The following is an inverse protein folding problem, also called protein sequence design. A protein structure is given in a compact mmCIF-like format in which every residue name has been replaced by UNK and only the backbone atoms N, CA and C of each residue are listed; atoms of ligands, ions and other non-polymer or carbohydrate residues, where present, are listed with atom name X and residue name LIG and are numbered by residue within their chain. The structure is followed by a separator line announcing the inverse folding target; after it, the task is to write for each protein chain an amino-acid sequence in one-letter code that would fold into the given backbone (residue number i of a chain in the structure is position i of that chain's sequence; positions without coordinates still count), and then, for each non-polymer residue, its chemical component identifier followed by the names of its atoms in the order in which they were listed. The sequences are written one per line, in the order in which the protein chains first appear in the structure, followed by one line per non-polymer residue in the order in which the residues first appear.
data_IF_065444139081
#
_entry.id   IF_065444139081
#
_cell.length_a   1.000
_cell.length_b   1.000
_cell.length_c   1.000
_cell.angle_alpha   90.00
_cell.angle_beta   90.00
_cell.angle_gamma   90.00
#
_symmetry.space_group_name_H-M   'P 1'
#
loop_
_entity.id
_entity.type
_entity.pdbx_description
1 polymer ?
#
# COMPACT_ATOMS: atom_id res chain seq x y z
N UNK A 1 -1.55 -32.29 -33.26
CA UNK A 1 -2.38 -32.09 -31.85
C UNK A 1 -1.96 -31.56 -30.84
N UNK A 2 -1.58 -30.36 -30.48
CA UNK A 2 -0.94 -29.66 -29.46
C UNK A 2 -1.71 -29.01 -28.07
N UNK A 3 -1.31 -30.01 -27.12
CA UNK A 3 -2.16 -29.58 -25.88
C UNK A 3 -2.12 -28.63 -25.32
N UNK A 4 -2.26 -27.47 -25.50
CA UNK A 4 -1.98 -26.43 -24.46
C UNK A 4 -2.84 -26.46 -22.90
N UNK A 5 -1.75 -26.77 -22.15
CA UNK A 5 -2.24 -27.04 -20.59
C UNK A 5 -2.10 -25.67 -20.04
N UNK A 6 -3.31 -24.49 -19.97
CA UNK A 6 -3.51 -23.55 -19.23
C UNK A 6 -3.65 -23.84 -17.73
N UNK A 7 -2.94 -23.62 -16.65
CA UNK A 7 -3.09 -23.85 -15.72
C UNK A 7 -4.10 -21.97 -15.23
N UNK A 8 -5.04 -22.15 -15.35
CA UNK A 8 -6.18 -20.31 -14.44
C UNK A 8 -5.95 -21.35 -12.69
N UNK A 9 -5.58 -20.47 -12.12
CA UNK A 9 -5.78 -20.36 -10.82
C UNK A 9 -6.91 -19.25 -10.66
N UNK A 10 -8.11 -19.95 -10.21
CA UNK A 10 -9.26 -19.27 -10.03
C UNK A 10 -9.00 -17.92 -8.00
N UNK A 11 -8.86 -17.17 -8.47
CA UNK A 11 -8.55 -15.97 -6.88
C UNK A 11 -9.94 -16.19 -6.66
N UNK A 12 -10.02 -17.26 -5.46
CA UNK A 12 -11.57 -17.08 -4.61
C UNK A 12 -11.74 -15.15 -4.10
N UNK A 13 -12.82 -14.46 -4.35
CA UNK A 13 -13.07 -13.53 -3.78
C UNK A 13 -12.67 -13.16 -2.13
N UNK A 14 -12.09 -12.89 -1.13
CA UNK A 14 -12.04 -13.53 -0.19
C UNK A 14 -13.28 -12.05 0.48
N UNK A 15 -14.17 -12.76 0.01
CA UNK A 15 -15.03 -12.15 1.37
C UNK A 15 -15.05 -12.29 2.56
N UNK A 16 -14.25 -10.97 3.68
CA UNK A 16 -13.57 -11.00 5.09
C UNK A 16 -15.04 -10.45 5.39
N UNK A 17 -16.28 -11.38 5.55
CA UNK A 17 -17.64 -11.12 6.84
C UNK A 17 -16.47 -11.39 7.79
N UNK A 18 -16.20 -10.57 8.53
CA UNK A 18 -15.86 -10.44 10.57
C UNK A 18 -16.88 -9.56 11.10
N UNK A 19 -17.72 -10.56 11.25
CA UNK A 19 -19.10 -10.10 12.25
C UNK A 19 -19.37 -8.68 13.02
N UNK A 20 -20.38 -8.55 12.60
CA UNK A 20 -20.72 -7.05 13.85
C UNK A 20 -20.47 -7.77 15.00
N UNK A 21 -20.02 -6.53 16.09
CA UNK A 21 -19.94 -6.23 17.86
C UNK A 21 -20.55 -5.04 17.89
N UNK A 22 -21.69 -5.64 19.09
CA UNK A 22 -22.35 -4.33 19.52
C UNK A 22 -21.56 -3.14 19.95
N UNK A 23 -22.14 -1.77 19.87
CA UNK A 23 -21.74 -0.88 20.71
C UNK A 23 -21.40 -0.69 22.06
N UNK A 24 -20.10 -1.73 22.72
CA UNK A 24 -20.35 -1.35 24.26
C UNK A 24 -18.64 0.49 24.04
N UNK A 25 -19.38 1.15 24.64
CA UNK A 25 -18.71 2.28 25.36
C UNK A 25 -17.18 2.30 26.15
N UNK A 26 -16.27 2.63 24.85
CA UNK A 26 -15.09 3.24 25.81
C UNK A 26 -14.68 4.27 25.13
N UNK A 27 -14.69 5.01 25.86
CA UNK A 27 -14.45 6.50 25.56
C UNK A 27 -12.96 6.91 25.57
N UNK A 28 -12.19 6.55 25.33
CA UNK A 28 -10.72 7.48 25.52
C UNK A 28 -10.67 8.40 24.87
N UNK A 29 -11.20 9.92 25.81
CA UNK A 29 -10.99 11.02 25.19
C UNK A 29 -9.33 11.59 25.37
N UNK A 30 -8.42 11.42 23.80
CA UNK A 30 -7.19 12.40 23.53
C UNK A 30 -6.76 12.06 22.49
N UNK A 31 -6.86 13.83 22.21
CA UNK A 31 -5.61 13.90 20.61
C UNK A 31 -5.51 12.38 19.61
N UNK A 32 -6.32 12.32 19.18
CA UNK A 32 -6.48 11.90 17.70
C UNK A 32 -5.54 12.93 17.02
N UNK A 33 -4.04 13.02 16.74
CA UNK A 33 -3.51 13.91 16.15
C UNK A 33 -4.94 13.88 14.83
N UNK A 34 -5.29 15.05 14.15
CA UNK A 34 -5.15 15.03 12.62
C UNK A 34 -4.16 14.26 11.93
N UNK A 35 -4.84 13.16 11.16
CA UNK A 35 -3.61 12.36 10.30
C UNK A 35 -2.69 11.71 11.16
N UNK A 36 -3.53 10.90 11.15
CA UNK A 36 -2.90 8.96 10.71
C UNK A 36 -3.63 9.05 8.92
N UNK A 37 -2.86 9.96 8.44
CA UNK A 37 -3.16 10.23 6.60
C UNK A 37 -2.23 8.56 6.65
N UNK A 38 -2.84 7.56 5.63
CA UNK A 38 -2.50 6.94 4.80
C UNK A 38 -1.76 7.36 3.83
N UNK A 39 -0.23 7.00 4.49
CA UNK A 39 0.74 7.34 3.12
C UNK A 39 0.24 7.83 1.95
N UNK A 40 0.75 8.82 1.13
CA UNK A 40 0.29 8.95 -0.37
C UNK A 40 1.09 8.61 -1.00
N UNK A 41 2.19 7.92 -0.54
CA UNK A 41 3.58 7.09 -1.38
C UNK A 41 3.54 5.44 -0.57
N UNK A 42 3.64 4.78 -1.74
CA UNK A 42 3.34 3.29 -1.66
C UNK A 42 5.44 3.12 -2.32
N UNK A 43 6.04 2.50 -1.43
CA UNK A 43 7.68 2.08 -2.06
C UNK A 43 7.06 0.49 -2.28
N UNK A 44 7.54 0.21 -3.30
CA UNK A 44 7.13 -1.22 -4.03
C UNK A 44 9.07 -1.87 -4.50
N UNK A 45 9.32 -2.87 -4.09
CA UNK A 45 10.59 -3.45 -4.85
C UNK A 45 10.23 -3.86 -6.45
N UNK A 46 10.96 -3.42 -7.27
CA UNK A 46 10.73 -3.72 -8.41
C UNK A 46 12.13 -4.39 -9.05
N UNK A 47 12.74 -4.92 -8.55
CA UNK A 47 14.03 -5.32 -8.85
C UNK A 47 15.53 -5.00 -8.35
N UNK A 48 16.49 -5.61 -8.50
CA UNK A 48 17.40 -4.97 -7.85
C UNK A 48 18.27 -3.89 -7.90
N UNK A 49 18.36 -3.67 -6.71
CA UNK A 49 18.26 -2.31 -6.36
C UNK A 49 17.58 -1.07 -6.56
N UNK A 50 15.78 -1.45 -6.78
CA UNK A 50 15.27 -0.59 -7.47
C UNK A 50 14.22 -0.89 -7.18
N UNK A 51 13.49 0.64 -6.77
CA UNK A 51 12.29 0.96 -6.03
C UNK A 51 11.09 1.46 -7.22
N UNK A 52 9.98 1.16 -6.89
CA UNK A 52 8.86 2.16 -7.49
C UNK A 52 8.25 2.36 -6.15
N UNK A 53 8.07 4.54 -6.05
CA UNK A 53 7.33 4.99 -5.58
C UNK A 53 6.24 5.51 -6.01
N UNK A 54 5.03 4.52 -5.82
CA UNK A 54 3.85 4.75 -6.37
C UNK A 54 3.11 6.08 -5.49
N UNK A 55 2.04 6.85 -6.04
CA UNK A 55 1.30 7.77 -5.73
C UNK A 55 0.09 6.67 -5.87
N UNK A 56 -0.61 6.45 -4.48
CA UNK A 56 -1.99 6.03 -4.42
C UNK A 56 -2.96 6.72 -4.83
N UNK A 57 -3.48 7.79 -4.45
CA UNK A 57 -4.48 8.38 -5.17
C UNK A 57 -4.95 8.64 -6.95
N UNK A 58 -3.19 9.04 -7.39
CA UNK A 58 -3.32 8.88 -8.70
C UNK A 58 -2.77 7.47 -9.69
N UNK A 59 -2.19 6.50 -9.22
CA UNK A 59 -1.15 5.50 -9.83
C UNK A 59 0.09 5.96 -10.40
N UNK A 60 0.53 7.46 -10.43
CA UNK A 60 1.79 7.65 -10.61
C UNK A 60 2.97 7.09 -9.75
N UNK A 61 3.51 6.45 -11.12
CA UNK A 61 4.92 5.65 -10.63
C UNK A 61 6.17 6.39 -10.80
N UNK A 62 7.23 6.42 -10.25
CA UNK A 62 8.41 6.85 -10.71
C UNK A 62 9.36 5.43 -10.27
N UNK A 63 10.57 5.42 -10.51
CA UNK A 63 11.19 4.92 -10.55
C UNK A 63 12.18 5.34 -9.48
N UNK A 64 12.67 4.09 -8.54
CA UNK A 64 14.03 5.12 -7.95
C UNK A 64 15.41 3.70 -7.56
N UNK A 65 16.54 4.58 -8.45
CA UNK A 65 17.98 2.82 -7.81
C UNK A 65 18.31 3.46 -6.45
N UNK A 66 18.47 2.54 -5.90
CA UNK A 66 19.45 2.79 -4.36
C UNK A 66 19.21 1.49 -3.07
N UNK A 67 18.51 1.83 -1.96
CA UNK A 67 18.12 0.75 -1.03
C UNK A 67 17.15 0.96 -0.70
N UNK A 68 16.23 -0.05 0.19
CA UNK A 68 14.80 0.93 0.21
C UNK A 68 14.84 1.40 1.79
N UNK A 69 15.72 1.58 2.06
CA UNK A 69 15.41 2.91 3.37
C UNK A 69 15.58 4.05 2.62
N UNK A 70 16.56 4.42 1.55
CA UNK A 70 16.46 5.66 0.61
C UNK A 70 15.13 5.68 -0.31
N UNK A 71 14.65 5.03 -0.28
CA UNK A 71 13.32 4.61 -1.50
C UNK A 71 12.31 5.18 -0.24
N UNK A 72 12.38 4.97 0.68
CA UNK A 72 11.29 5.32 1.64
C UNK A 72 11.86 7.03 2.58
N UNK A 73 12.93 7.35 2.66
CA UNK A 73 13.36 8.81 2.38
C UNK A 73 12.45 9.31 1.43
N UNK A 74 12.78 9.13 0.51
CA UNK A 74 12.06 9.54 -0.64
C UNK A 74 10.93 10.19 -0.67
N UNK A 75 10.25 8.67 -0.45
CA UNK A 75 9.18 8.69 -0.55
C UNK A 75 8.08 9.57 0.51
N UNK A 76 8.76 9.95 1.46
CA UNK A 76 8.16 11.36 2.17
C UNK A 76 8.56 12.62 2.43
N UNK A 77 9.72 12.90 1.68
CA UNK A 77 9.78 14.00 0.86
C UNK A 77 9.10 14.12 0.12
N UNK A 78 7.99 13.57 -0.83
CA UNK A 78 7.00 13.66 -1.39
C UNK A 78 5.91 13.95 -1.24
N UNK A 79 5.73 13.57 0.75
CA UNK A 79 4.36 13.52 0.78
C UNK A 79 4.50 15.11 1.46
N UNK A 80 5.49 15.93 1.37
CA UNK A 80 5.67 17.35 1.79
C UNK A 80 5.36 18.48 0.59
N UNK A 81 4.27 19.04 0.59
CA UNK A 81 4.15 20.07 -0.35
C UNK A 81 5.27 20.74 -0.28
N UNK A 82 5.70 21.06 -1.66
CA UNK A 82 7.02 22.12 -2.08
C UNK A 82 6.65 23.60 -2.53
#
# INVERSE_FOLDING_TARGET
MCTLTHFAHPQAPSTNSSRTLPPGMFQPHEYYPEELARPRFQVILAGNAFFHIKEISTGRVRGFRGNHNEACALARSLELPG
#
